data_IF_032560273918
#
_entry.id   IF_032560273918
#
_cell.length_a   1.000
_cell.length_b   1.000
_cell.length_c   1.000
_cell.angle_alpha   90.00
_cell.angle_beta   90.00
_cell.angle_gamma   90.00
#
_symmetry.space_group_name_H-M   'P 1'
#
loop_
_entity.id
_entity.type
_entity.pdbx_description
1 polymer ?
#
# COMPACT_ATOMS: atom_id res chain seq x y z
N UNK A 1 10.06 -2.81 7.21
CA UNK A 1 10.11 -2.14 5.81
C UNK A 1 9.66 -1.36 5.81
N UNK A 2 9.98 0.42 5.01
CA UNK A 2 9.87 1.06 5.04
C UNK A 2 9.67 1.95 3.39
N UNK A 3 8.94 2.32 2.94
CA UNK A 3 8.52 3.28 1.39
C UNK A 3 8.22 4.54 2.37
N UNK A 4 8.92 5.43 0.94
CA UNK A 4 8.55 6.48 0.64
C UNK A 4 8.34 6.85 -0.60
N UNK A 5 7.15 7.74 -0.50
CA UNK A 5 6.50 8.11 -1.78
C UNK A 5 6.38 9.29 -1.51
N UNK A 6 6.01 10.34 -3.00
CA UNK A 6 5.90 11.67 -2.60
C UNK A 6 7.08 12.28 -2.37
N UNK A 7 8.17 11.77 -2.75
CA UNK A 7 9.34 12.61 -2.24
C UNK A 7 9.66 12.59 -0.06
N UNK A 8 9.29 11.59 0.26
CA UNK A 8 9.04 11.55 1.92
C UNK A 8 7.69 12.02 2.37
N UNK A 9 6.85 12.51 1.94
CA UNK A 9 5.44 13.18 2.60
C UNK A 9 4.47 11.78 2.63
N UNK A 10 4.66 11.17 2.13
CA UNK A 10 4.00 9.70 2.86
C UNK A 10 4.57 8.58 2.82
N UNK A 11 4.92 8.67 3.95
CA UNK A 11 5.96 6.90 5.07
C UNK A 11 4.63 6.34 4.93
N UNK A 12 5.15 5.19 4.30
CA UNK A 12 4.53 3.72 5.24
C UNK A 12 5.91 2.55 5.72
N UNK A 13 5.40 2.07 6.69
CA UNK A 13 6.21 1.46 7.43
C UNK A 13 5.12 0.02 7.84
N UNK A 14 5.78 -1.09 6.79
CA UNK A 14 5.25 -2.59 7.15
C UNK A 14 6.09 -3.23 7.50
N UNK A 15 5.80 -3.94 8.77
CA UNK A 15 6.44 -4.78 9.75
C UNK A 15 6.00 -6.43 10.44
N UNK A 16 5.85 -6.97 10.16
CA UNK A 16 5.83 -8.17 10.52
C UNK A 16 6.52 -8.29 11.96
N UNK A 17 5.39 -8.21 13.05
CA UNK A 17 5.89 -8.21 14.57
C UNK A 17 5.54 -9.32 15.00
N UNK A 18 6.73 -10.39 14.99
CA UNK A 18 6.49 -11.87 15.05
C UNK A 18 5.72 -12.59 14.67
N UNK A 19 5.73 -12.53 12.91
CA UNK A 19 4.16 -13.08 12.15
C UNK A 19 3.21 -12.34 12.13
N UNK A 20 2.85 -11.44 13.06
CA UNK A 20 1.39 -10.40 12.87
C UNK A 20 2.16 -9.15 11.68
N UNK A 21 1.61 -9.34 10.12
CA UNK A 21 1.74 -8.18 9.33
C UNK A 21 1.28 -6.94 9.89
N UNK A 22 1.96 -5.70 10.09
CA UNK A 22 1.39 -4.71 10.64
C UNK A 22 1.87 -3.39 9.72
N UNK A 23 0.94 -2.52 8.99
CA UNK A 23 0.98 -1.62 8.31
C UNK A 23 1.03 -0.32 9.22
N UNK A 24 1.62 1.08 8.84
CA UNK A 24 1.19 2.10 9.71
C UNK A 24 1.83 3.17 8.53
N UNK A 25 1.22 4.39 8.21
CA UNK A 25 1.22 5.45 7.54
C UNK A 25 1.25 6.49 7.81
N UNK A 26 2.57 7.18 8.27
CA UNK A 26 2.89 8.88 8.40
C UNK A 26 2.83 9.93 7.13
N UNK A 27 1.67 10.54 7.45
CA UNK A 27 1.67 12.20 6.32
C UNK A 27 2.31 13.01 6.75
N UNK A 28 3.18 13.77 5.92
CA UNK A 28 4.37 15.14 6.23
C UNK A 28 4.33 14.61 7.95
N UNK A 29 4.91 14.07 8.18
CA UNK A 29 5.69 13.49 9.58
C UNK A 29 4.28 13.53 10.51
N UNK A 30 3.49 13.52 10.22
CA UNK A 30 2.24 12.96 11.15
C UNK A 30 1.97 11.50 10.94
N UNK A 31 1.46 10.60 12.14
CA UNK A 31 0.95 9.40 11.88
C UNK A 31 -0.43 9.42 11.43
N UNK A 32 -0.74 9.07 10.41
CA UNK A 32 -2.31 9.11 9.62
C UNK A 32 -2.59 8.00 10.25
N UNK A 33 -2.32 6.63 10.27
CA UNK A 33 -2.83 5.37 10.36
C UNK A 33 -1.20 4.55 11.15
N UNK A 34 -2.49 4.82 12.34
CA UNK A 34 -1.29 4.44 13.68
C UNK A 34 -1.03 2.22 13.18
N UNK A 35 -0.68 1.22 13.50
CA UNK A 35 -0.26 0.22 13.61
C UNK A 35 -1.58 -0.56 13.37
N UNK A 36 -1.62 -1.08 12.26
CA UNK A 36 -2.74 -1.55 12.14
C UNK A 36 -2.61 -2.91 11.42
N UNK A 37 -2.94 -4.10 12.22
CA UNK A 37 -2.86 -5.20 11.71
C UNK A 37 -3.20 -6.08 10.02
N UNK A 38 -2.75 -6.64 9.77
CA UNK A 38 -2.57 -7.09 8.75
C UNK A 38 -2.80 -8.72 8.67
N UNK A 39 -3.94 -9.03 8.18
CA UNK A 39 -4.10 -10.55 8.73
C UNK A 39 -5.74 -10.95 8.49
N UNK A 40 -5.90 -12.34 8.08
CA UNK A 40 -7.19 -12.82 7.46
C UNK A 40 -7.78 -13.96 8.24
N UNK A 41 -8.38 -14.11 8.88
CA UNK A 41 -9.07 -15.78 9.56
C UNK A 41 -10.11 -15.88 8.55
N UNK A 42 -10.21 -17.21 8.11
CA UNK A 42 -10.58 -17.66 7.24
C UNK A 42 -11.34 -19.11 7.52
N UNK A 43 -12.28 -19.88 7.07
CA UNK A 43 -12.60 -20.78 7.68
C UNK A 43 -11.58 -21.95 7.55
N UNK A 44 -10.52 -21.69 6.09
CA UNK A 44 -10.04 -22.90 5.52
C UNK A 44 -8.13 -23.03 6.24
N UNK A 45 -8.21 -21.66 6.51
CA UNK A 45 -7.19 -21.33 7.74
C UNK A 45 -6.94 -19.85 8.17
N UNK A 46 -6.12 -20.30 9.24
CA UNK A 46 -5.78 -18.74 9.85
C UNK A 46 -4.57 -18.13 9.66
N UNK A 47 -4.90 -17.23 8.77
CA UNK A 47 -3.62 -16.34 8.42
C UNK A 47 -3.51 -14.96 8.96
N UNK A 48 -3.45 -15.02 10.14
CA UNK A 48 -3.09 -13.62 11.10
C UNK A 48 -2.19 -13.56 11.74
N UNK A 49 -1.33 -14.60 11.70
CA UNK A 49 -0.29 -15.32 12.26
C UNK A 49 0.67 -15.88 10.94
N UNK A 50 2.16 -15.85 10.96
CA UNK A 50 3.09 -16.43 10.63
C UNK A 50 3.37 -16.09 9.21
N UNK A 51 2.78 -14.99 8.98
CA UNK A 51 2.95 -14.24 7.88
C UNK A 51 4.47 -13.58 7.27
N UNK A 52 4.45 -13.82 6.78
CA UNK A 52 6.48 -13.09 5.93
C UNK A 52 5.94 -12.51 4.89
N UNK A 53 6.53 -11.30 5.17
CA UNK A 53 6.96 -10.88 3.14
C UNK A 53 7.84 -11.38 2.13
N UNK A 54 7.11 -11.64 1.56
CA UNK A 54 7.58 -12.45 0.19
C UNK A 54 7.60 -11.44 -1.12
N UNK A 55 8.98 -11.50 -1.35
CA UNK A 55 9.34 -10.95 -2.34
C UNK A 55 9.37 -9.61 -2.22
N UNK A 56 10.07 -8.63 -3.62
CA UNK A 56 10.80 -7.31 -3.51
C UNK A 56 9.29 -6.14 -3.46
N UNK A 57 9.02 -5.48 -2.67
CA UNK A 57 8.54 -4.05 -2.79
C UNK A 57 8.26 -3.66 -4.29
N UNK A 58 7.19 -3.32 -5.16
CA UNK A 58 7.12 -2.93 -5.94
C UNK A 58 6.43 -1.66 -5.93
N UNK A 59 7.40 -0.43 -6.47
CA UNK A 59 6.75 0.67 -6.10
C UNK A 59 7.09 1.27 -7.59
N UNK A 60 5.97 2.13 -7.85
CA UNK A 60 5.43 2.02 -9.06
C UNK A 60 4.75 3.41 -9.06
N UNK A 61 5.49 4.26 -9.61
CA UNK A 61 5.23 6.06 -9.92
C UNK A 61 3.98 6.09 -11.08
N UNK A 62 2.75 5.89 -11.19
CA UNK A 62 1.66 5.85 -12.09
C UNK A 62 1.45 7.60 -12.22
N UNK A 63 1.85 8.11 -13.51
CA UNK A 63 1.47 9.28 -14.22
C UNK A 63 0.68 8.69 -14.98
N UNK A 64 -0.95 8.67 -14.48
CA UNK A 64 -1.76 8.59 -15.66
C UNK A 64 -2.30 9.72 -16.39
N UNK A 65 -2.49 10.26 -17.46
CA UNK A 65 -2.94 11.43 -18.33
C UNK A 65 -3.99 10.67 -18.97
N UNK A 66 -5.27 10.31 -18.57
CA UNK A 66 -6.34 9.76 -19.26
C UNK A 66 -7.15 11.28 -19.48
N UNK A 67 -7.53 11.27 -20.68
CA UNK A 67 -8.20 12.42 -21.04
C UNK A 67 -9.63 11.96 -21.61
N UNK A 68 -10.39 11.69 -20.72
CA UNK A 68 -11.70 11.04 -20.96
C UNK A 68 -12.86 12.35 -21.44
N UNK A 69 -13.27 12.07 -22.63
CA UNK A 69 -13.30 13.31 -23.69
C UNK A 69 -15.06 13.55 -23.18
N UNK A 70 -15.61 13.08 -22.71
CA UNK A 70 -17.06 12.95 -21.97
C UNK A 70 -17.58 13.29 -20.68
N UNK A 71 -16.70 13.98 -19.49
CA UNK A 71 -17.21 14.23 -18.43
C UNK A 71 -16.81 16.03 -17.93
N UNK A 72 -17.74 16.86 -17.33
CA UNK A 72 -17.56 17.99 -16.97
C UNK A 72 -15.96 18.89 -16.70
N UNK A 73 -15.30 17.88 -16.55
CA UNK A 73 -13.50 18.00 -16.28
C UNK A 73 -13.16 17.57 -17.01
N UNK A 74 -12.42 17.83 -17.97
CA UNK A 74 -11.60 17.76 -19.34
C UNK A 74 -10.17 17.10 -19.12
N UNK A 75 -9.98 17.42 -18.07
CA UNK A 75 -8.32 16.65 -17.59
C UNK A 75 -8.80 16.18 -16.14
N UNK A 76 -8.08 15.05 -16.00
CA UNK A 76 -7.77 14.54 -14.84
C UNK A 76 -6.61 13.82 -14.86
N UNK A 77 -5.32 14.71 -13.83
CA UNK A 77 -4.28 14.50 -13.72
C UNK A 77 -3.94 13.79 -12.55
N UNK A 78 -4.12 12.07 -12.69
CA UNK A 78 -3.86 11.26 -11.81
C UNK A 78 -2.06 10.66 -11.44
N UNK A 79 -2.13 11.49 -10.96
CA UNK A 79 -0.49 11.55 -9.95
C UNK A 79 -0.47 10.36 -9.11
N UNK A 80 -0.27 9.30 -8.97
CA UNK A 80 -0.30 8.05 -8.04
C UNK A 80 0.54 7.38 -7.33
N UNK A 81 1.32 7.21 -6.48
CA UNK A 81 2.66 6.31 -6.05
C UNK A 81 1.73 4.38 -5.77
N UNK A 82 2.01 3.94 -6.46
CA UNK A 82 1.50 2.39 -6.12
C UNK A 82 2.70 1.82 -5.13
N UNK A 83 2.22 1.13 -4.41
CA UNK A 83 3.05 0.11 -4.03
C UNK A 83 2.46 -0.87 -3.26
N UNK A 84 3.11 -1.88 -3.99
CA UNK A 84 2.69 -3.64 -3.95
C UNK A 84 3.82 -4.55 -3.37
N UNK A 85 3.02 -5.14 -2.12
CA UNK A 85 4.09 -6.17 -1.82
C UNK A 85 2.65 -7.18 -1.30
N UNK A 86 3.62 -8.53 -1.38
CA UNK A 86 2.87 -9.52 -1.38
C UNK A 86 3.29 -10.12 0.20
N UNK A 87 2.14 -11.07 0.74
CA UNK A 87 2.31 -11.66 1.60
C UNK A 87 2.63 -13.35 1.58
N UNK A 88 3.66 -14.05 2.20
CA UNK A 88 3.39 -15.13 2.26
C UNK A 88 3.40 -15.75 3.40
N UNK A 89 2.90 -17.04 3.81
CA UNK A 89 3.25 -18.22 4.76
C UNK A 89 3.75 -19.50 4.48
N UNK A 90 5.21 -19.49 4.94
CA UNK A 90 5.97 -20.30 4.53
C UNK A 90 6.28 -20.00 3.02
N UNK A 91 6.04 -21.72 2.07
CA UNK A 91 6.07 -21.11 0.67
C UNK A 91 4.92 -20.52 -0.30
N UNK A 92 4.00 -20.07 0.35
CA UNK A 92 2.83 -20.32 -0.39
C UNK A 92 1.85 -18.58 -0.02
N UNK A 93 2.07 -18.09 -0.97
CA UNK A 93 1.49 -16.38 -0.93
C UNK A 93 0.03 -16.43 -0.84
N UNK A 94 -0.37 -15.87 0.20
CA UNK A 94 -1.88 -15.70 0.78
C UNK A 94 -2.28 -14.10 0.69
N UNK A 95 -1.79 -13.22 0.36
CA UNK A 95 -2.30 -12.41 -0.08
C UNK A 95 -1.58 -10.88 -0.84
N UNK A 96 -2.15 -10.16 -1.67
CA UNK A 96 -1.16 -8.98 -2.45
C UNK A 96 -1.86 -7.75 -1.42
N UNK A 97 -0.39 -6.93 -0.73
CA UNK A 97 -1.21 -5.66 -0.08
C UNK A 97 -0.97 -4.73 -1.34
N UNK A 98 -2.10 -4.09 -1.42
CA UNK A 98 -1.95 -2.81 -2.29
C UNK A 98 -2.36 -1.68 -2.18
N UNK A 99 -0.94 -0.34 -2.02
CA UNK A 99 -1.48 0.81 -1.58
C UNK A 99 -1.32 1.77 -2.76
N UNK A 100 -2.40 2.58 -2.77
CA UNK A 100 -2.40 3.46 -3.76
C UNK A 100 -2.02 5.18 -2.87
N UNK A 101 -0.97 5.72 -2.84
CA UNK A 101 -1.34 7.00 -2.54
C UNK A 101 -1.70 7.90 -3.73
N UNK A 102 -2.87 9.03 -3.98
CA UNK A 102 -3.80 9.52 -4.95
C UNK A 102 -3.04 11.54 -4.08
N UNK A 103 -2.33 11.80 -5.38
CA UNK A 103 -2.68 12.97 -5.06
C UNK A 103 -3.80 13.75 -5.91
N UNK A 104 -4.75 14.04 -5.65
CA UNK A 104 -6.18 14.37 -5.85
C UNK A 104 -4.89 16.48 -6.56
N UNK A 105 -4.79 16.48 -7.18
CA UNK A 105 -4.31 17.84 -7.55
C UNK A 105 -5.66 18.57 -8.32
N UNK A 106 -6.40 19.09 -8.10
CA UNK A 106 -7.52 20.03 -7.94
C UNK A 106 -7.28 21.60 -6.73
N UNK A 107 -6.51 22.44 -7.71
CA UNK A 107 -6.63 24.02 -8.03
C UNK A 107 -6.98 24.50 -9.00
#
# INVERSE_FOLDING_TARGET
MRWQLHGGKTVVTISDNGGKAVYSVDYDGKRFIQDSPLGMKTNIGDYTDGLSISGNPVIEKITDSDSLPNIKKSEVNYNANKGELTFAKGETPVFDFKLSANICLYC
#
